data_IF_112381778853
#
_entry.id   IF_112381778853
#
_cell.length_a   1.000
_cell.length_b   1.000
_cell.length_c   1.000
_cell.angle_alpha   90.00
_cell.angle_beta   90.00
_cell.angle_gamma   90.00
#
_symmetry.space_group_name_H-M   'P 1'
#
loop_
_entity.id
_entity.type
_entity.pdbx_description
1 polymer ?
#
# COMPACT_ATOMS: atom_id res chain seq x y z
N UNK A 1 -7.91 0.21 15.76
CA UNK A 1 -8.82 -0.40 16.31
C UNK A 1 -10.10 -0.23 15.90
N UNK A 2 -10.53 -1.49 15.82
CA UNK A 2 -12.07 -1.71 14.61
C UNK A 2 -12.83 -1.44 16.04
N UNK A 3 -14.54 -0.69 15.24
CA UNK A 3 -15.01 -0.53 16.74
C UNK A 3 -15.94 -1.70 17.21
N UNK A 4 -15.93 -1.98 18.11
CA UNK A 4 -16.65 -3.39 19.00
C UNK A 4 -17.01 -4.68 17.93
N UNK A 5 -16.22 -5.33 18.57
CA UNK A 5 -15.91 -6.73 18.34
C UNK A 5 -17.19 -7.48 18.28
N UNK A 6 -18.05 -7.66 18.37
CA UNK A 6 -19.33 -7.87 18.42
C UNK A 6 -20.54 -8.55 16.84
N UNK A 7 -19.81 -7.26 16.07
CA UNK A 7 -21.01 -7.45 15.35
C UNK A 7 -20.36 -7.84 14.24
N UNK A 8 -18.87 -8.17 13.68
CA UNK A 8 -18.41 -8.19 12.14
C UNK A 8 -17.29 -9.90 12.79
N UNK A 9 -17.84 -11.02 12.03
CA UNK A 9 -17.05 -12.28 12.36
C UNK A 9 -16.64 -12.96 10.67
N UNK A 10 -15.60 -13.10 10.60
CA UNK A 10 -15.14 -13.66 9.64
C UNK A 10 -15.17 -15.45 10.05
N UNK A 11 -15.69 -15.91 8.70
CA UNK A 11 -15.51 -17.81 9.00
C UNK A 11 -14.88 -18.00 7.23
N UNK A 12 -14.89 -19.79 7.28
CA UNK A 12 -14.20 -20.32 6.09
C UNK A 12 -15.69 -21.11 6.37
N UNK A 13 -16.37 -21.52 4.82
CA UNK A 13 -16.87 -22.47 4.76
C UNK A 13 -16.91 -23.18 3.57
N UNK A 14 -16.69 -24.26 3.44
CA UNK A 14 -16.55 -25.71 2.21
C UNK A 14 -17.84 -25.52 1.42
N UNK A 15 -17.41 -25.59 -0.08
CA UNK A 15 -18.16 -25.34 -0.56
C UNK A 15 -18.80 -27.62 -1.12
N UNK A 16 -19.70 -27.83 -2.13
CA UNK A 16 -20.44 -29.34 -2.11
C UNK A 16 -19.04 -29.60 -3.20
N UNK A 17 -17.93 -28.52 -4.04
CA UNK A 17 -17.10 -28.91 -4.89
C UNK A 17 -16.10 -29.03 -4.46
N UNK A 18 -15.91 -28.94 -2.75
CA UNK A 18 -14.56 -28.67 -1.93
C UNK A 18 -13.57 -27.23 -2.14
N UNK A 19 -14.41 -26.04 -2.95
CA UNK A 19 -13.85 -25.00 -2.84
C UNK A 19 -13.85 -24.22 -0.88
N UNK A 20 -13.15 -23.10 -0.81
CA UNK A 20 -13.01 -22.81 0.61
C UNK A 20 -13.31 -21.13 0.32
N UNK A 21 -14.50 -20.84 0.66
CA UNK A 21 -15.14 -19.63 0.37
C UNK A 21 -14.31 -18.76 1.71
N UNK A 22 -14.60 -17.28 1.74
CA UNK A 22 -14.51 -16.48 2.78
C UNK A 22 -16.05 -16.14 3.31
N UNK A 23 -16.23 -16.35 3.98
CA UNK A 23 -17.92 -15.69 5.25
C UNK A 23 -17.66 -14.11 5.62
N UNK A 24 -18.13 -13.15 5.22
CA UNK A 24 -18.12 -11.96 6.76
C UNK A 24 -19.42 -11.87 6.87
N UNK A 25 -19.67 -11.96 8.14
CA UNK A 25 -20.92 -11.86 8.75
C UNK A 25 -21.10 -10.47 9.23
N UNK A 26 -21.66 -9.29 9.03
CA UNK A 26 -21.67 -8.17 9.35
C UNK A 26 -23.23 -8.07 9.95
N UNK A 27 -23.58 -6.89 11.35
CA UNK A 27 -24.91 -6.92 12.13
C UNK A 27 -25.95 -8.49 11.58
N UNK A 28 -25.70 -9.01 11.64
CA UNK A 28 -26.53 -10.59 11.40
C UNK A 28 -26.52 -11.01 9.57
N UNK A 29 -26.17 -9.87 8.84
CA UNK A 29 -26.01 -10.16 7.58
C UNK A 29 -24.79 -11.29 6.97
N UNK A 30 -25.00 -12.06 6.28
CA UNK A 30 -24.00 -12.95 5.68
C UNK A 30 -23.42 -12.45 4.59
N UNK A 31 -22.57 -11.59 4.07
CA UNK A 31 -21.82 -11.71 2.92
C UNK A 31 -21.65 -13.05 2.23
N UNK A 32 -21.54 -12.89 0.95
CA UNK A 32 -20.86 -14.09 -0.01
C UNK A 32 -19.79 -13.15 -0.15
N UNK A 33 -18.59 -14.41 -1.09
CA UNK A 33 -17.43 -13.77 -1.38
C UNK A 33 -17.76 -12.53 -2.25
N UNK A 34 -18.45 -12.87 -3.02
CA UNK A 34 -18.70 -11.66 -4.30
C UNK A 34 -19.32 -10.59 -3.70
N UNK A 35 -19.96 -10.54 -2.36
CA UNK A 35 -20.78 -9.18 -1.84
C UNK A 35 -19.34 -8.50 -0.90
N UNK A 36 -18.11 -8.88 -0.61
CA UNK A 36 -17.45 -8.82 0.16
C UNK A 36 -17.03 -7.18 -0.59
N UNK A 37 -16.81 -6.18 0.35
CA UNK A 37 -16.13 -4.99 -0.37
C UNK A 37 -14.55 -5.62 -0.84
N UNK A 38 -14.00 -5.08 -1.48
CA UNK A 38 -12.72 -5.34 -1.77
C UNK A 38 -11.53 -4.89 -0.79
N UNK A 39 -12.00 -3.38 -0.24
CA UNK A 39 -11.62 -2.79 0.68
C UNK A 39 -11.14 -3.98 2.08
N UNK A 40 -12.49 -4.34 2.56
CA UNK A 40 -12.09 -5.45 3.39
C UNK A 40 -11.20 -6.49 3.37
N UNK A 41 -11.59 -7.19 2.16
CA UNK A 41 -10.22 -8.03 1.18
C UNK A 41 -8.97 -8.15 2.00
N UNK A 42 -8.90 -6.79 0.92
CA UNK A 42 -7.51 -6.58 0.60
C UNK A 42 -7.18 -6.37 2.47
N UNK A 43 -8.19 -4.96 2.93
CA UNK A 43 -7.15 -4.98 4.24
C UNK A 43 -6.80 -6.85 5.27
N UNK A 44 -7.54 -7.77 5.01
CA UNK A 44 -7.60 -8.91 5.78
C UNK A 44 -6.73 -9.34 5.30
N UNK A 45 -6.08 -9.40 4.26
CA UNK A 45 -5.19 -9.89 3.17
C UNK A 45 -3.75 -9.40 3.83
N UNK A 46 -3.82 -8.30 3.83
CA UNK A 46 -2.29 -7.10 4.55
C UNK A 46 -1.94 -7.69 6.18
N UNK A 47 -3.07 -7.38 6.42
CA UNK A 47 -3.16 -7.67 8.14
C UNK A 47 -2.50 -9.12 8.39
N UNK A 48 -3.19 -10.32 7.59
CA UNK A 48 -2.85 -11.31 8.04
C UNK A 48 -1.66 -12.09 7.35
N UNK A 49 -1.01 -11.48 6.71
CA UNK A 49 0.09 -11.14 5.81
C UNK A 49 1.46 -10.82 7.23
N UNK A 50 0.90 -9.43 7.51
CA UNK A 50 1.66 -8.84 8.59
C UNK A 50 1.49 -9.98 9.98
N UNK A 51 0.56 -10.47 10.02
CA UNK A 51 0.39 -11.62 11.64
C UNK A 51 1.82 -12.51 11.02
N UNK A 52 1.83 -13.06 9.92
CA UNK A 52 2.20 -14.29 9.35
C UNK A 52 4.19 -13.55 9.43
N UNK A 53 4.51 -12.79 9.44
CA UNK A 53 5.58 -12.09 9.27
C UNK A 53 6.50 -12.67 8.61
N UNK A 54 6.18 -12.19 7.05
CA UNK A 54 7.07 -12.61 6.12
C UNK A 54 8.75 -11.62 5.95
N UNK A 55 9.44 -12.63 5.54
CA UNK A 55 10.81 -11.60 5.52
C UNK A 55 10.57 -10.04 4.07
N UNK A 56 9.97 -10.57 3.57
CA UNK A 56 9.46 -9.41 2.32
C UNK A 56 8.14 -9.64 1.94
N UNK A 57 7.66 -8.22 1.63
CA UNK A 57 5.96 -7.99 1.73
C UNK A 57 5.90 -7.27 0.22
N UNK A 58 5.61 -7.52 -0.75
CA UNK A 58 5.35 -6.46 -1.92
C UNK A 58 3.91 -6.61 -2.05
N UNK A 59 3.33 -5.45 -2.49
CA UNK A 59 2.21 -5.37 -2.41
C UNK A 59 1.64 -3.83 -3.77
N UNK A 60 1.25 -4.52 -4.65
CA UNK A 60 1.32 -3.98 -5.95
C UNK A 60 -0.21 -2.96 -6.18
N UNK A 61 -0.25 -1.92 -6.56
CA UNK A 61 -1.58 -1.25 -6.78
C UNK A 61 -2.09 -0.92 -5.16
N UNK A 62 -1.13 -0.37 -4.31
CA UNK A 62 -1.20 -0.31 -2.72
C UNK A 62 -2.97 0.38 -2.58
N UNK A 63 -3.11 1.22 -3.17
CA UNK A 63 -4.01 2.59 -2.74
C UNK A 63 -5.09 2.09 -3.61
N UNK A 64 -5.49 0.89 -4.20
CA UNK A 64 -6.24 0.77 -5.14
C UNK A 64 -7.63 -0.17 -4.06
N UNK A 65 -8.95 0.25 -4.84
CA UNK A 65 -9.70 0.02 -3.57
C UNK A 65 -10.29 0.71 -2.18
N UNK A 66 -8.89 1.35 -1.86
CA UNK A 66 -9.02 1.48 -0.27
C UNK A 66 -9.53 3.00 -0.22
N UNK A 67 -10.29 3.49 0.53
CA UNK A 67 -10.44 5.21 0.71
C UNK A 67 -9.31 5.40 1.55
N UNK A 68 -8.81 7.14 1.60
CA UNK A 68 -7.94 7.54 2.19
C UNK A 68 -7.35 7.04 3.38
N UNK A 69 -8.48 6.87 4.39
CA UNK A 69 -8.43 6.14 5.87
C UNK A 69 -7.86 4.71 6.13
N UNK A 70 -8.17 4.20 5.25
CA UNK A 70 -7.62 2.39 5.03
C UNK A 70 -6.33 3.19 4.74
N UNK A 71 -5.91 3.71 3.60
CA UNK A 71 -4.69 3.78 3.05
C UNK A 71 -3.52 3.89 3.68
N UNK A 72 -3.89 5.26 4.87
CA UNK A 72 -3.07 5.28 6.10
C UNK A 72 -3.33 4.56 7.24
N UNK A 73 -4.34 3.98 7.90
CA UNK A 73 -4.14 3.10 8.50
C UNK A 73 -3.35 1.73 8.12
N UNK A 74 -2.96 1.00 6.70
CA UNK A 74 -2.58 0.26 6.99
C UNK A 74 -1.37 0.54 6.59
N UNK A 75 -0.85 2.12 5.93
CA UNK A 75 0.24 2.32 5.95
C UNK A 75 1.28 2.58 6.84
N UNK A 76 0.74 2.94 8.41
CA UNK A 76 0.80 2.54 9.94
C UNK A 76 1.26 1.21 10.39
N UNK A 77 0.04 0.42 9.98
CA UNK A 77 0.93 -1.22 10.22
C UNK A 77 1.50 -1.57 9.32
N UNK A 78 2.12 -1.17 7.85
CA UNK A 78 3.07 -1.81 7.39
C UNK A 78 4.36 -0.77 8.35
N UNK A 79 4.15 0.10 8.28
CA UNK A 79 5.38 0.43 9.57
C UNK A 79 6.00 0.35 10.66
N UNK A 80 4.52 -0.18 11.16
CA UNK A 80 4.88 -0.44 12.55
C UNK A 80 5.65 -1.89 12.75
N UNK A 81 5.11 -2.55 12.06
CA UNK A 81 5.82 -3.81 11.75
C UNK A 81 6.96 -4.22 11.64
N UNK A 82 7.85 -5.32 11.65
CA UNK A 82 8.94 -5.44 11.17
C UNK A 82 9.05 -6.09 9.98
N UNK A 83 8.21 -6.18 8.96
CA UNK A 83 8.33 -6.74 7.83
C UNK A 83 8.47 -5.61 6.86
N UNK A 84 9.98 -6.15 6.09
CA UNK A 84 10.29 -5.33 4.83
C UNK A 84 8.94 -5.01 3.60
N UNK A 85 8.43 -3.95 3.77
CA UNK A 85 7.80 -3.74 2.67
C UNK A 85 7.87 -2.76 1.57
N UNK A 86 7.46 -3.35 0.61
CA UNK A 86 7.73 -2.63 -0.87
C UNK A 86 6.02 -2.34 -1.49
N UNK A 87 5.98 -1.14 -2.00
CA UNK A 87 4.54 -0.99 -2.17
C UNK A 87 4.92 -0.35 -3.94
N UNK A 88 4.58 -0.52 -4.82
CA UNK A 88 4.17 0.07 -6.30
C UNK A 88 2.35 0.82 -6.22
N UNK A 89 2.72 1.78 -6.50
CA UNK A 89 1.28 2.82 -6.52
C UNK A 89 1.03 2.99 -8.13
N UNK A 90 -0.69 2.84 -8.25
CA UNK A 90 -1.05 3.24 -9.74
C UNK A 90 -1.15 4.96 -9.76
N UNK A 91 -0.96 5.62 -8.51
CA UNK A 91 -1.33 6.88 -8.23
C UNK A 91 -0.62 7.46 -7.83
N UNK A 92 -0.51 8.66 -7.50
CA UNK A 92 1.04 9.45 -6.47
C UNK A 92 0.18 9.33 -5.57
N UNK A 93 -0.74 8.93 -4.81
CA UNK A 93 -1.47 9.23 -3.64
C UNK A 93 -0.96 8.67 -2.42
N UNK A 94 -0.18 6.94 -2.95
CA UNK A 94 0.52 6.38 -2.12
C UNK A 94 1.77 7.73 -1.17
N UNK A 95 2.02 8.47 -2.41
CA UNK A 95 3.31 9.43 -2.12
C UNK A 95 3.04 10.39 -0.92
N UNK A 96 1.79 10.59 -0.31
CA UNK A 96 1.46 11.68 0.72
C UNK A 96 2.04 10.63 1.91
N UNK A 97 2.26 9.45 2.20
CA UNK A 97 2.32 8.75 3.35
C UNK A 97 3.82 8.29 3.11
N UNK A 98 4.82 9.18 2.34
CA UNK A 98 6.14 8.75 2.57
C UNK A 98 6.69 10.10 3.58
N UNK A 99 7.50 9.54 4.62
CA UNK A 99 7.96 10.44 5.49
C UNK A 99 9.61 10.77 5.52
N UNK A 100 10.30 9.87 4.30
CA UNK A 100 11.56 10.20 3.85
C UNK A 100 11.69 10.13 2.82
N UNK A 101 12.20 10.63 1.67
CA UNK A 101 12.12 10.99 0.34
C UNK A 101 13.55 9.44 0.04
N UNK A 102 13.94 9.10 0.49
CA UNK A 102 14.74 7.81 0.56
C UNK A 102 13.98 6.33 0.38
N UNK A 103 13.22 6.55 0.81
CA UNK A 103 11.80 5.63 0.77
C UNK A 103 11.84 5.32 -0.51
N UNK A 104 11.92 5.92 -1.46
CA UNK A 104 10.88 6.17 -2.94
C UNK A 104 12.39 5.44 -3.60
N UNK A 105 11.92 4.93 -4.60
CA UNK A 105 12.56 4.27 -5.44
C UNK A 105 11.47 4.97 -7.10
N UNK A 106 12.26 5.42 -7.87
CA UNK A 106 11.62 5.65 -8.87
C UNK A 106 12.64 5.01 -10.24
N UNK A 107 11.88 4.40 -10.82
CA UNK A 107 12.03 3.37 -12.44
C UNK A 107 11.70 4.86 -12.98
N UNK A 108 12.87 4.38 -14.22
CA UNK A 108 12.55 5.19 -15.57
C UNK A 108 13.26 4.06 -16.76
N UNK A 109 12.71 4.27 -17.55
CA UNK A 109 13.32 3.76 -19.45
C UNK A 109 14.51 4.24 -20.25
N UNK A 110 15.21 4.26 -19.94
CA UNK A 110 16.31 4.70 -20.51
C UNK A 110 17.66 4.07 -21.05
N UNK A 111 17.35 4.65 -22.51
CA UNK A 111 18.54 3.81 -23.34
C UNK A 111 17.97 2.46 -23.86
N UNK A 112 17.03 1.98 -23.25
CA UNK A 112 16.15 0.85 -23.75
C UNK A 112 16.40 -0.30 -22.36
N UNK A 113 16.75 0.19 -21.26
CA UNK A 113 16.81 -0.19 -20.10
C UNK A 113 16.54 0.23 -18.90
N UNK A 114 15.64 -0.19 -18.18
CA UNK A 114 14.90 0.29 -16.69
C UNK A 114 15.91 0.19 -15.75
N UNK A 115 16.21 1.57 -15.10
CA UNK A 115 16.64 1.97 -13.98
C UNK A 115 16.29 2.69 -13.31
N UNK A 116 16.53 2.36 -11.97
CA UNK A 116 16.35 2.43 -10.58
C UNK A 116 16.89 3.39 -9.87
N UNK A 117 16.64 4.22 -9.37
CA UNK A 117 17.01 5.47 -8.51
C UNK A 117 16.29 5.71 -7.70
N UNK A 118 16.98 5.63 -6.09
CA UNK A 118 16.90 5.97 -4.89
C UNK A 118 16.61 7.82 -4.77
N UNK A 119 15.71 7.67 -4.12
CA UNK A 119 15.47 9.42 -4.03
C UNK A 119 16.87 9.92 -2.55
N UNK A 120 17.51 10.92 -3.30
CA UNK A 120 18.57 11.52 -2.34
C UNK A 120 17.74 12.23 -1.70
N UNK A 121 18.65 13.08 -0.30
CA UNK A 121 18.08 14.00 0.60
C UNK A 121 17.74 15.05 -0.61
N UNK A 122 19.12 15.58 -0.84
CA UNK A 122 19.19 16.81 -1.89
C UNK A 122 17.36 17.16 -2.18
N UNK A 123 16.56 16.30 -3.12
CA UNK A 123 15.26 16.17 -3.46
C UNK A 123 14.25 16.75 -2.40
N UNK A 124 14.54 16.82 -1.08
CA UNK A 124 14.05 17.54 -0.34
C UNK A 124 13.99 18.93 0.03
N UNK A 125 15.67 19.59 -0.40
CA UNK A 125 15.76 20.78 -0.41
C UNK A 125 14.95 21.08 -1.45
N UNK A 126 15.08 20.52 -2.59
CA UNK A 126 14.82 21.26 -4.00
C UNK A 126 13.15 21.00 -3.71
N UNK A 127 12.53 20.72 -3.02
CA UNK A 127 11.32 20.14 -2.85
C UNK A 127 10.84 21.71 -1.91
N UNK A 128 11.61 21.68 -0.78
CA UNK A 128 11.54 23.19 -0.08
C UNK A 128 11.69 23.97 -0.75
N UNK A 129 12.87 24.66 -1.56
CA UNK A 129 13.06 25.83 -2.35
C UNK A 129 11.82 26.21 -3.50
N UNK A 130 11.23 25.16 -4.08
CA UNK A 130 10.80 24.96 -5.03
C UNK A 130 8.61 24.90 -4.68
N UNK A 131 8.70 25.02 -3.16
CA UNK A 131 7.55 24.79 -2.86
C UNK A 131 6.44 24.06 -3.11
N UNK A 132 6.87 22.46 -3.17
CA UNK A 132 6.38 21.43 -3.96
C UNK A 132 6.53 20.64 -2.89
N UNK A 133 5.10 19.31 -3.34
CA UNK A 133 5.00 18.25 -2.82
C UNK A 133 5.50 17.47 -3.64
N UNK A 134 5.98 16.10 -3.07
CA UNK A 134 6.91 15.01 -3.38
C UNK A 134 5.85 14.31 -4.97
N UNK A 135 4.75 14.50 -5.14
CA UNK A 135 3.92 14.24 -6.64
C UNK A 135 3.92 15.02 -7.17
N UNK A 136 3.77 16.38 -7.14
CA UNK A 136 3.85 17.21 -8.49
C UNK A 136 5.90 17.13 -8.87
N UNK A 137 6.76 16.79 -8.01
CA UNK A 137 8.23 16.82 -8.07
C UNK A 137 8.23 15.27 -9.53
N UNK A 138 7.37 14.39 -8.56
CA UNK A 138 7.68 12.77 -9.71
C UNK A 138 6.81 13.13 -10.94
N UNK A 139 5.70 13.89 -10.66
CA UNK A 139 5.22 13.92 -12.03
C UNK A 139 5.68 14.93 -13.26
N UNK A 140 6.27 15.79 -12.17
CA UNK A 140 7.12 16.91 -13.54
C UNK A 140 8.28 16.08 -14.11
N UNK A 141 8.89 15.12 -13.87
CA UNK A 141 9.96 14.09 -15.01
C UNK A 141 11.20 15.20 -14.87
N UNK A 142 11.60 16.25 -15.06
CA UNK A 142 12.92 16.39 -15.48
C UNK A 142 14.34 16.53 -14.30
N UNK A 143 13.26 16.66 -13.27
CA UNK A 143 14.48 16.85 -12.24
C UNK A 143 15.36 15.67 -11.95
N UNK A 144 16.29 16.18 -12.93
CA UNK A 144 17.49 15.05 -12.53
C UNK A 144 17.33 14.78 -11.32
N UNK A 145 17.62 13.32 -10.19
CA UNK A 145 18.10 13.53 -9.21
C UNK A 145 19.89 13.19 -9.78
N UNK A 146 20.98 14.54 -9.01
CA UNK A 146 21.95 13.92 -8.93
C UNK A 146 22.15 12.88 -8.07
N UNK A 147 22.54 11.88 -8.94
CA UNK A 147 22.61 10.80 -8.41
C UNK A 147 23.76 10.98 -7.55
N UNK A 148 23.58 10.62 -6.17
CA UNK A 148 25.10 10.55 -5.60
C UNK A 148 25.41 9.33 -5.74
N UNK A 149 27.05 9.13 -6.13
CA UNK A 149 27.37 7.85 -6.31
C UNK A 149 27.65 7.08 -4.78
#
# INVERSE_FOLDING_TARGET
MFPDSGRVRVGLDVTTDNRVFLKLTADDVSLTPASIPNSVLKTLIVESLLRWGPTLLVIDEFESSLHPELQQFLMDELRASNVNAIITPHSMIPTNYVKDVREVVVLRLEKGETRAYRLSENVRERLWEAKLILSDFLFSGPLRPEVGG
#
